data_IF_817362527509
#
_entry.id   IF_817362527509
#
_cell.length_a   1.000
_cell.length_b   1.000
_cell.length_c   1.000
_cell.angle_alpha   90.00
_cell.angle_beta   90.00
_cell.angle_gamma   90.00
#
_symmetry.space_group_name_H-M   'P 1'
#
loop_
_entity.id
_entity.type
_entity.pdbx_description
1 polymer ?
#
# COMPACT_ATOMS: atom_id res chain seq x y z
N UNK A 1 6.15 -1.65 -20.07
CA UNK A 1 5.45 -1.20 -18.96
C UNK A 1 4.65 -3.37 -19.28
N UNK A 2 4.16 -3.21 -17.92
CA UNK A 2 3.53 -4.16 -17.67
C UNK A 2 2.38 -4.75 -17.69
N UNK A 3 2.30 -5.72 -17.29
CA UNK A 3 0.54 -6.96 -17.23
C UNK A 3 0.28 -7.43 -18.82
N UNK A 4 1.06 -7.42 -19.53
CA UNK A 4 1.21 -7.99 -20.73
C UNK A 4 0.51 -9.28 -20.92
N UNK A 5 0.09 -10.10 -20.05
CA UNK A 5 -1.04 -11.31 -19.75
C UNK A 5 -2.22 -11.02 -19.50
N UNK A 6 -2.36 -10.00 -19.03
CA UNK A 6 -4.27 -9.38 -19.31
C UNK A 6 -4.65 -8.61 -20.60
N UNK A 7 -5.20 -9.20 -21.14
CA UNK A 7 -5.58 -8.10 -22.47
C UNK A 7 -6.93 -7.52 -22.03
N UNK A 8 -6.01 -6.18 -22.60
CA UNK A 8 -6.87 -4.96 -22.54
C UNK A 8 -7.15 -3.95 -23.27
N UNK A 9 -8.77 -3.74 -23.50
CA UNK A 9 -9.03 -3.42 -24.68
C UNK A 9 -10.03 -1.86 -24.85
N UNK A 10 -9.60 -1.35 -25.71
CA UNK A 10 -10.90 -0.49 -25.77
C UNK A 10 -12.14 -1.00 -26.69
N UNK A 11 -13.43 -0.44 -25.54
CA UNK A 11 -14.38 -1.08 -26.52
C UNK A 11 -15.58 0.14 -26.47
N UNK A 12 -16.56 -0.72 -27.39
CA UNK A 12 -17.76 0.44 -27.85
C UNK A 12 -18.82 -0.88 -27.89
N UNK A 13 -20.01 0.11 -27.02
CA UNK A 13 -21.29 -0.44 -26.78
C UNK A 13 -22.52 -0.46 -28.01
N UNK A 14 -22.35 -0.64 -29.00
CA UNK A 14 -24.00 -0.62 -30.14
C UNK A 14 -24.71 -1.61 -29.31
N UNK A 15 -26.41 -0.92 -29.31
CA UNK A 15 -27.37 -1.87 -29.23
C UNK A 15 -27.30 -3.46 -28.05
N UNK A 16 -26.28 -3.49 -27.44
CA UNK A 16 -26.05 -4.43 -26.20
C UNK A 16 -27.04 -4.30 -25.09
N UNK A 17 -27.59 -5.41 -24.84
CA UNK A 17 -28.92 -5.47 -23.71
C UNK A 17 -27.95 -5.91 -22.71
N UNK A 18 -28.32 -4.76 -21.43
CA UNK A 18 -27.88 -4.81 -20.56
C UNK A 18 -28.81 -4.58 -19.13
N UNK A 19 -28.20 -4.94 -17.87
CA UNK A 19 -29.43 -5.06 -17.30
C UNK A 19 -29.57 -4.44 -16.03
N UNK A 20 -30.50 -3.42 -15.43
CA UNK A 20 -30.22 -2.42 -13.83
C UNK A 20 -30.16 -3.22 -12.85
N UNK A 21 -29.11 -3.14 -12.01
CA UNK A 21 -28.70 -3.29 -10.81
C UNK A 21 -28.82 -2.41 -10.03
N UNK A 22 -30.15 -2.69 -9.11
CA UNK A 22 -30.62 -1.41 -8.38
C UNK A 22 -31.20 -0.66 -8.92
N UNK A 23 -31.10 0.54 -8.13
CA UNK A 23 -31.86 1.77 -8.70
C UNK A 23 -30.89 2.39 -9.14
N UNK A 24 -32.14 3.16 -10.69
CA UNK A 24 -31.65 4.69 -11.34
C UNK A 24 -30.69 5.52 -10.49
N UNK A 25 -29.51 6.00 -10.69
CA UNK A 25 -29.21 6.88 -10.08
C UNK A 25 -28.37 6.57 -8.87
N UNK A 26 -27.81 5.20 -8.60
CA UNK A 26 -27.02 5.15 -7.23
C UNK A 26 -26.12 4.25 -8.12
N UNK A 27 -25.42 4.35 -9.09
CA UNK A 27 -24.60 3.39 -9.57
C UNK A 27 -22.88 3.60 -8.82
N UNK A 28 -22.95 4.92 -8.79
CA UNK A 28 -21.46 5.44 -8.11
C UNK A 28 -21.34 4.84 -6.72
N UNK A 29 -22.49 5.10 -5.72
CA UNK A 29 -22.46 4.01 -4.52
C UNK A 29 -22.52 2.43 -4.67
N UNK A 30 -23.04 1.88 -5.63
CA UNK A 30 -23.05 0.53 -5.47
C UNK A 30 -21.90 -0.32 -6.32
N UNK A 31 -20.95 0.32 -7.01
CA UNK A 31 -19.92 0.09 -7.21
C UNK A 31 -18.66 0.45 -6.41
N UNK A 32 -19.16 1.63 -5.68
CA UNK A 32 -17.91 1.56 -3.86
C UNK A 32 -17.22 0.51 -3.67
N UNK A 33 -18.21 -0.21 -3.31
CA UNK A 33 -18.10 -1.91 -2.70
C UNK A 33 -17.08 -2.49 -3.33
N UNK A 34 -17.27 -2.61 -4.33
CA UNK A 34 -16.15 -3.48 -5.31
C UNK A 34 -14.80 -2.65 -5.42
N UNK A 35 -14.97 -1.50 -6.17
CA UNK A 35 -13.74 -0.49 -5.80
C UNK A 35 -13.22 -0.96 -4.64
N UNK A 36 -13.84 -0.53 -3.45
CA UNK A 36 -12.71 -0.66 -2.42
C UNK A 36 -12.23 -2.54 -2.12
N UNK A 37 -13.01 -3.21 -2.62
CA UNK A 37 -11.91 -5.11 -2.62
C UNK A 37 -11.32 -4.69 -4.03
N UNK A 38 -11.11 -3.95 -5.02
CA UNK A 38 -10.33 -4.01 -5.91
C UNK A 38 -8.91 -3.23 -5.33
N UNK A 39 -9.11 -2.35 -4.80
CA UNK A 39 -8.04 -1.68 -3.95
C UNK A 39 -7.24 -2.13 -2.84
N UNK A 40 -7.94 -3.04 -2.13
CA UNK A 40 -7.41 -4.03 -1.27
C UNK A 40 -6.48 -5.29 -2.16
N UNK A 41 -6.94 -5.29 -3.33
CA UNK A 41 -6.16 -6.57 -3.90
C UNK A 41 -5.27 -5.64 -4.89
N UNK A 42 -5.26 -4.46 -5.14
CA UNK A 42 -4.09 -4.49 -5.84
C UNK A 42 -2.84 -3.79 -4.50
N UNK A 43 -3.19 -3.72 -3.26
CA UNK A 43 -2.47 -3.51 -1.78
C UNK A 43 -2.04 -5.13 -1.76
N UNK A 44 -2.38 -6.19 -2.31
CA UNK A 44 -2.07 -7.79 -1.59
C UNK A 44 -1.62 -7.97 -2.93
N UNK A 45 -1.37 -7.82 -4.04
CA UNK A 45 -0.73 -7.94 -5.30
C UNK A 45 0.91 -7.30 -5.19
N UNK A 46 0.88 -5.76 -4.38
CA UNK A 46 2.03 -4.64 -4.58
C UNK A 46 2.74 -5.28 -2.93
N UNK A 47 1.99 -5.56 -1.73
CA UNK A 47 2.82 -6.48 -1.01
C UNK A 47 3.52 -7.61 -1.25
N UNK A 48 3.01 -8.85 -2.01
CA UNK A 48 3.24 -9.67 -2.34
C UNK A 48 4.72 -9.82 -3.67
N UNK A 49 4.44 -8.74 -4.43
CA UNK A 49 5.50 -8.12 -5.42
C UNK A 49 6.59 -8.00 -4.40
N UNK A 50 6.38 -7.18 -3.43
CA UNK A 50 7.85 -6.72 -2.49
C UNK A 50 8.15 -7.97 -2.02
N UNK A 51 7.53 -8.56 -1.63
CA UNK A 51 7.70 -10.11 -0.62
C UNK A 51 8.68 -11.02 -1.70
N UNK A 52 8.36 -11.32 -2.57
CA UNK A 52 9.15 -11.94 -3.83
C UNK A 52 10.55 -11.63 -4.06
N UNK A 53 10.30 -10.07 -4.72
CA UNK A 53 11.44 -9.18 -4.69
C UNK A 53 12.56 -9.40 -3.53
N UNK A 54 12.39 -9.23 -2.71
CA UNK A 54 13.20 -9.08 -1.46
C UNK A 54 13.64 -11.16 -1.68
N UNK A 55 12.75 -11.86 -1.40
CA UNK A 55 13.19 -13.10 -1.17
C UNK A 55 14.14 -13.51 -2.25
N UNK A 56 14.24 -13.14 -3.66
CA UNK A 56 15.27 -13.25 -4.71
C UNK A 56 16.36 -12.61 -4.21
N UNK A 57 16.51 -11.54 -3.94
CA UNK A 57 17.83 -10.53 -3.27
C UNK A 57 18.28 -11.28 -2.21
N UNK A 58 17.32 -11.47 -1.51
CA UNK A 58 18.29 -12.25 -0.42
C UNK A 58 18.72 -13.55 -0.73
N UNK A 59 18.20 -14.38 -1.41
CA UNK A 59 18.69 -15.79 -2.24
C UNK A 59 19.52 -15.03 -2.80
N UNK A 60 19.62 -14.50 -3.91
CA UNK A 60 21.19 -14.00 -4.65
C UNK A 60 22.25 -13.69 -3.85
N UNK A 61 21.67 -13.24 -2.74
CA UNK A 61 23.20 -12.33 -2.26
C UNK A 61 23.71 -13.57 -0.83
N UNK A 62 23.12 -14.47 -0.88
CA UNK A 62 23.85 -15.47 0.03
C UNK A 62 24.46 -16.07 -0.67
N UNK A 63 24.08 -16.70 -2.24
CA UNK A 63 25.26 -17.24 -2.64
C UNK A 63 26.41 -16.36 -3.98
N UNK A 64 25.74 -15.21 -4.18
CA UNK A 64 26.95 -14.45 -4.70
C UNK A 64 28.03 -14.34 -4.10
N UNK A 65 29.61 -13.85 -4.25
CA UNK A 65 30.54 -13.54 -3.77
C UNK A 65 31.07 -12.32 -4.80
N UNK A 66 31.68 -11.60 -4.07
CA UNK A 66 31.87 -10.02 -4.06
C UNK A 66 33.44 -9.85 -3.13
N UNK A 67 34.41 -9.43 -3.89
CA UNK A 67 35.65 -8.90 -2.64
C UNK A 67 36.02 -10.30 -1.65
N UNK A 68 35.85 -11.58 -2.28
CA UNK A 68 36.01 -12.80 -1.61
C UNK A 68 35.45 -13.22 -0.30
N UNK A 69 33.96 -11.92 -0.35
CA UNK A 69 32.90 -12.61 0.65
C UNK A 69 31.16 -12.56 0.01
N UNK A 70 30.37 -13.77 0.67
CA UNK A 70 29.19 -13.44 0.30
C UNK A 70 28.64 -11.78 0.38
N UNK A 71 27.87 -11.68 -0.67
CA UNK A 71 27.43 -10.50 -0.68
C UNK A 71 26.06 -10.45 0.96
N UNK A 72 25.39 -10.99 0.91
CA UNK A 72 25.11 -10.93 2.52
C UNK A 72 25.76 -10.20 3.44
N UNK A 73 26.99 -10.72 3.44
CA UNK A 73 27.91 -10.47 5.02
C UNK A 73 28.97 -9.14 4.47
N UNK A 74 28.50 -8.55 3.14
CA UNK A 74 28.71 -7.02 3.19
C UNK A 74 28.00 -5.97 3.79
N UNK A 75 28.65 -5.29 4.85
CA UNK A 75 27.66 -4.46 5.58
C UNK A 75 26.65 -3.48 4.96
N UNK A 76 27.55 -3.69 3.61
CA UNK A 76 26.35 -2.11 2.96
C UNK A 76 24.77 -3.14 2.66
N UNK A 77 25.94 -4.44 2.12
CA UNK A 77 24.12 -4.75 1.32
C UNK A 77 23.23 -5.57 2.58
N UNK A 78 24.19 -5.78 3.63
CA UNK A 78 23.01 -5.93 5.08
C UNK A 78 22.32 -4.89 5.11
N UNK A 79 22.74 -3.50 5.09
CA UNK A 79 21.72 -2.68 5.34
C UNK A 79 20.71 -2.53 4.16
N UNK A 80 20.90 -2.85 2.86
CA UNK A 80 19.85 -2.65 2.01
C UNK A 80 18.42 -3.91 1.86
N UNK A 81 19.48 -4.66 2.45
CA UNK A 81 18.11 -6.08 2.59
C UNK A 81 17.73 -6.35 3.96
N UNK A 82 18.03 -5.42 5.42
CA UNK A 82 17.33 -4.54 6.33
C UNK A 82 16.14 -4.32 6.04
N UNK A 83 16.42 -2.81 5.26
CA UNK A 83 15.96 -2.10 4.76
C UNK A 83 14.45 -2.57 3.68
N UNK A 84 14.61 -2.99 2.61
CA UNK A 84 13.83 -4.05 1.91
C UNK A 84 12.77 -4.73 2.81
N UNK A 85 13.74 -5.65 3.58
CA UNK A 85 13.08 -6.29 4.90
C UNK A 85 11.94 -5.95 5.54
N UNK A 86 12.26 -4.95 5.89
CA UNK A 86 11.40 -4.08 6.73
C UNK A 86 10.29 -3.67 6.48
N UNK A 87 10.62 -3.10 5.23
CA UNK A 87 8.95 -2.61 3.67
C UNK A 87 8.30 -3.63 3.77
N UNK A 88 9.00 -4.83 3.59
CA UNK A 88 8.30 -5.96 2.91
C UNK A 88 7.09 -6.33 4.31
N UNK A 89 7.77 -6.56 5.45
CA UNK A 89 7.32 -7.35 6.40
C UNK A 89 6.41 -6.16 6.93
N UNK A 90 6.56 -4.92 6.98
CA UNK A 90 5.40 -3.26 7.38
C UNK A 90 4.38 -4.24 6.15
N UNK A 91 4.33 -4.20 4.86
CA UNK A 91 3.55 -4.25 3.79
C UNK A 91 3.05 -5.39 3.93
N UNK A 92 3.38 -6.54 4.44
CA UNK A 92 2.84 -8.06 4.24
C UNK A 92 1.59 -7.94 5.95
N UNK A 93 2.32 -7.54 6.92
CA UNK A 93 0.99 -7.14 8.14
C UNK A 93 0.32 -6.25 8.04
N UNK A 94 0.33 -5.41 7.33
CA UNK A 94 -1.04 -4.26 7.35
C UNK A 94 -1.71 -5.01 6.18
N UNK A 95 -1.12 -5.89 4.98
CA UNK A 95 -2.14 -6.41 4.42
C UNK A 95 -3.05 -7.65 4.98
N UNK A 96 -2.58 -7.98 5.53
CA UNK A 96 -3.15 -9.43 6.30
C UNK A 96 -4.08 -8.64 7.78
N UNK A 97 -3.41 -7.53 8.14
CA UNK A 97 -4.46 -6.69 9.26
C UNK A 97 -5.75 -6.22 8.68
N UNK A 98 -5.87 -5.64 7.41
CA UNK A 98 -6.84 -5.04 6.31
C UNK A 98 -7.77 -5.91 5.75
N UNK A 99 -7.24 -7.51 5.40
CA UNK A 99 -8.17 -8.59 5.40
C UNK A 99 -8.87 -9.21 6.65
N UNK A 100 -8.14 -9.49 7.87
CA UNK A 100 -9.23 -9.28 8.98
C UNK A 100 -9.77 -8.47 9.67
N UNK A 101 -9.70 -6.88 9.06
CA UNK A 101 -10.89 -5.95 9.34
C UNK A 101 -12.47 -6.30 8.43
N UNK A 102 -12.16 -7.43 7.21
CA UNK A 102 -13.40 -7.35 6.18
C UNK A 102 -13.78 -8.72 7.09
N UNK A 103 -13.47 -9.63 7.68
CA UNK A 103 -13.34 -10.96 8.33
C UNK A 103 -14.60 -10.27 9.40
N UNK A 104 -13.59 -9.09 10.51
CA UNK A 104 -14.29 -9.03 11.76
C UNK A 104 -15.40 -8.06 11.28
N UNK A 105 -15.64 -7.67 9.97
CA UNK A 105 -17.08 -7.13 9.39
C UNK A 105 -16.53 -5.27 9.91
N UNK A 106 -15.71 -4.90 10.24
CA UNK A 106 -15.35 -3.59 10.79
C UNK A 106 -14.70 -2.63 9.55
N UNK A 107 -16.16 -2.60 8.82
CA UNK A 107 -16.02 -1.79 7.26
C UNK A 107 -15.19 -0.58 7.38
N UNK A 108 -15.88 0.32 8.78
CA UNK A 108 -14.86 1.54 8.96
C UNK A 108 -13.49 1.97 8.51
N UNK A 109 -12.82 0.77 9.64
CA UNK A 109 -11.39 0.46 9.61
C UNK A 109 -11.28 0.08 7.97
N UNK A 110 -11.58 -1.39 7.37
CA UNK A 110 -11.22 -1.41 6.27
C UNK A 110 -11.15 -0.74 5.37
N UNK A 111 -11.89 0.41 5.21
CA UNK A 111 -12.59 1.04 4.32
C UNK A 111 -11.06 2.17 4.20
N UNK A 112 -11.15 2.89 5.48
CA UNK A 112 -9.80 3.61 5.70
C UNK A 112 -8.78 2.89 5.06
N UNK A 113 -7.96 2.02 6.52
CA UNK A 113 -6.84 1.59 5.82
C UNK A 113 -6.91 1.00 4.78
N UNK A 114 -8.16 0.25 3.73
CA UNK A 114 -7.61 0.40 2.43
C UNK A 114 -6.55 1.07 1.81
N UNK A 115 -7.44 2.71 1.73
CA UNK A 115 -7.29 3.93 0.98
C UNK A 115 -5.46 4.05 1.36
N UNK A 116 -5.57 4.28 2.67
CA UNK A 116 -3.85 4.18 3.52
C UNK A 116 -3.30 3.22 2.84
N UNK A 117 -3.51 2.45 2.40
CA UNK A 117 -2.28 1.00 2.03
C UNK A 117 -2.55 1.10 0.71
N UNK A 118 -3.64 1.45 -0.02
CA UNK A 118 -3.43 1.35 -1.36
C UNK A 118 -2.65 2.68 -2.21
N UNK A 119 -2.79 4.44 -1.30
CA UNK A 119 -2.30 4.86 -1.51
C UNK A 119 -0.72 4.88 -1.33
N UNK A 120 -0.05 4.08 -0.17
CA UNK A 120 1.85 3.70 0.38
C UNK A 120 2.43 2.70 -0.23
N UNK A 121 1.54 1.82 -0.20
CA UNK A 121 2.45 -0.04 -0.31
C UNK A 121 2.51 0.57 -1.93
N UNK A 122 1.16 0.29 -2.97
CA UNK A 122 1.24 0.40 -3.75
C UNK A 122 2.15 1.34 -5.01
N UNK A 123 2.98 2.29 -4.03
CA UNK A 123 3.73 3.60 -4.48
C UNK A 123 5.22 3.45 -4.49
N UNK A 124 5.17 3.06 -2.84
CA UNK A 124 6.71 2.28 -2.53
C UNK A 124 6.76 0.96 -3.46
N UNK A 125 5.99 0.17 -3.76
CA UNK A 125 6.53 -1.11 -4.24
C UNK A 125 7.71 -0.85 -5.59
N UNK A 126 7.56 0.17 -6.50
CA UNK A 126 8.02 0.16 -7.99
C UNK A 126 9.64 0.14 -7.76
N UNK A 127 9.50 1.26 -6.20
CA UNK A 127 11.21 1.53 -5.86
C UNK A 127 11.91 0.54 -5.00
N UNK A 128 11.22 -0.20 -4.29
CA UNK A 128 11.17 -1.35 -3.65
C UNK A 128 11.85 -2.72 -4.48
N UNK A 129 11.27 -2.31 -5.59
CA UNK A 129 11.46 -3.74 -6.83
C UNK A 129 12.64 -3.13 -7.18
N UNK A 130 12.75 -2.27 -7.81
CA UNK A 130 14.24 -1.66 -8.55
C UNK A 130 15.23 -1.99 -7.68
N UNK A 131 15.42 -1.46 -6.31
CA UNK A 131 16.43 -1.59 -5.69
C UNK A 131 17.10 -3.05 -4.97
N UNK A 132 16.01 -3.97 -5.16
CA UNK A 132 15.83 -6.10 -5.20
C UNK A 132 16.14 -6.19 -6.29
N UNK A 133 15.89 -5.38 -7.60
CA UNK A 133 16.57 -6.24 -8.79
C UNK A 133 18.30 -5.69 -9.07
N UNK A 134 18.30 -4.38 -8.14
CA UNK A 134 19.74 -4.00 -8.49
C UNK A 134 20.35 -4.87 -7.67
N UNK A 135 20.31 -5.39 -6.77
CA UNK A 135 20.77 -6.72 -5.50
C UNK A 135 21.43 -7.93 -6.45
N UNK A 136 20.75 -8.32 -7.87
CA UNK A 136 21.06 -9.40 -8.61
C UNK A 136 22.05 -8.43 -9.38
N UNK A 137 22.37 -7.63 -9.77
CA UNK A 137 23.14 -6.66 -10.85
C UNK A 137 22.61 -7.05 -12.11
N UNK A 138 23.68 -7.02 -13.17
CA UNK A 138 23.08 -7.12 -14.39
C UNK A 138 22.21 -7.98 -14.82
N UNK A 139 22.14 -9.37 -14.12
CA UNK A 139 21.14 -9.99 -14.06
C UNK A 139 19.76 -9.59 -13.67
N UNK A 140 19.53 -9.16 -12.77
CA UNK A 140 18.22 -8.51 -12.83
C UNK A 140 17.75 -7.71 -13.58
N UNK A 141 18.18 -6.96 -15.05
CA UNK A 141 18.03 -6.19 -15.45
C UNK A 141 17.48 -6.95 -17.02
N UNK A 142 17.71 -8.53 -17.05
CA UNK A 142 17.82 -9.05 -18.32
C UNK A 142 15.91 -9.77 -18.23
N UNK A 143 15.49 -9.51 -19.12
CA UNK A 143 14.10 -9.88 -19.12
C UNK A 143 13.82 -11.83 -19.06
N UNK A 144 14.34 -12.49 -18.67
CA UNK A 144 14.28 -13.73 -18.70
C UNK A 144 14.45 -14.16 -17.07
N UNK A 145 14.63 -12.78 -16.09
CA UNK A 145 14.87 -13.02 -14.78
C UNK A 145 13.61 -12.29 -14.56
N UNK A 146 12.93 -12.69 -13.36
CA UNK A 146 11.53 -12.64 -13.01
C UNK A 146 11.59 -11.34 -12.30
N UNK A 147 12.31 -10.52 -11.53
CA UNK A 147 12.38 -9.51 -11.11
C UNK A 147 12.07 -8.33 -12.59
N UNK A 148 12.87 -8.16 -13.19
CA UNK A 148 12.41 -7.30 -14.61
C UNK A 148 11.06 -7.52 -14.78
N UNK A 149 10.59 -8.33 -14.88
CA UNK A 149 8.71 -8.43 -15.13
C UNK A 149 8.39 -7.85 -14.14
N UNK A 150 8.34 -8.42 -12.58
CA UNK A 150 8.14 -7.68 -11.76
C UNK A 150 8.08 -6.24 -11.36
N UNK A 151 8.69 -5.75 -11.53
CA UNK A 151 9.19 -4.17 -11.84
C UNK A 151 8.38 -3.49 -12.68
N UNK A 152 8.03 -4.22 -14.55
CA UNK A 152 7.22 -3.32 -14.90
C UNK A 152 5.90 -3.79 -14.44
N UNK A 153 5.12 -4.49 -14.13
CA UNK A 153 4.14 -4.54 -13.39
C UNK A 153 3.81 -3.90 -11.85
N UNK A 154 4.11 -3.81 -11.39
CA UNK A 154 4.04 -3.02 -9.78
C UNK A 154 3.61 -1.62 -10.06
N UNK A 155 4.09 -1.05 -11.04
CA UNK A 155 3.50 0.82 -11.26
C UNK A 155 1.98 0.48 -11.43
N UNK A 156 1.48 -0.63 -11.87
CA UNK A 156 0.32 -0.77 -12.40
C UNK A 156 -0.76 -0.50 -11.21
N UNK A 157 -0.59 -1.32 -9.91
CA UNK A 157 -0.95 -1.49 -8.57
C UNK A 157 -1.38 0.23 -7.61
N UNK A 158 -0.26 1.31 -8.28
CA UNK A 158 -0.16 2.06 -8.26
C UNK A 158 -1.55 3.36 -8.92
N UNK A 159 -2.16 2.96 -9.96
CA UNK A 159 -2.61 3.78 -11.29
C UNK A 159 -4.17 3.39 -11.62
N UNK A 160 -4.40 1.90 -11.06
CA UNK A 160 -5.36 1.06 -11.28
C UNK A 160 -6.09 0.97 -10.11
N UNK A 161 -7.63 1.10 -10.01
CA UNK A 161 -8.70 1.55 -9.00
C UNK A 161 -8.43 3.13 -8.14
N UNK A 162 -7.74 3.85 -8.73
CA UNK A 162 -7.89 5.09 -7.86
C UNK A 162 -6.05 5.49 -7.76
N UNK A 163 -5.61 6.19 -8.51
CA UNK A 163 -4.26 6.77 -8.85
C UNK A 163 -3.96 7.56 -6.86
N UNK A 164 -2.99 7.60 -6.55
CA UNK A 164 -2.30 7.72 -5.28
C UNK A 164 -3.35 8.87 -4.70
N UNK A 165 -3.29 9.64 -5.78
CA UNK A 165 -3.52 11.21 -5.49
C UNK A 165 -5.09 11.41 -4.92
N UNK A 166 -6.39 10.21 -5.60
CA UNK A 166 -7.47 10.54 -5.32
C UNK A 166 -7.85 9.39 -4.02
N UNK A 167 -6.59 8.21 -3.83
CA UNK A 167 -6.64 7.31 -2.25
C UNK A 167 -6.38 8.30 -1.31
N UNK A 168 -5.18 9.01 -1.51
CA UNK A 168 -5.02 10.30 -0.36
C UNK A 168 -6.19 11.58 0.08
N UNK A 169 -7.22 11.82 -0.89
CA UNK A 169 -8.28 12.64 -1.20
C UNK A 169 -9.36 11.84 -0.28
N UNK A 170 -9.36 10.41 -0.59
CA UNK A 170 -10.54 9.39 -0.10
C UNK A 170 -10.33 9.61 1.24
N UNK A 171 -9.43 9.11 1.65
CA UNK A 171 -8.42 9.21 3.23
C UNK A 171 -9.23 10.77 4.09
N UNK A 172 -8.78 11.37 3.42
CA UNK A 172 -9.38 13.32 4.21
C UNK A 172 -11.26 13.20 4.09
N UNK A 173 -11.68 12.32 2.60
CA UNK A 173 -13.08 12.61 2.66
C UNK A 173 -13.85 11.54 3.55
N UNK A 174 -13.42 10.40 3.94
CA UNK A 174 -13.40 9.40 5.05
C UNK A 174 -13.34 10.36 6.21
N UNK A 175 -12.45 10.44 6.72
CA UNK A 175 -12.60 11.52 8.03
C UNK A 175 -13.03 12.39 8.51
N UNK A 176 -13.64 13.07 7.44
CA UNK A 176 -14.46 13.96 7.16
C UNK A 176 -16.03 13.83 7.33
N UNK A 177 -16.18 12.85 6.59
CA UNK A 177 -17.72 12.34 6.78
C UNK A 177 -18.17 11.99 7.88
N UNK A 178 -17.26 10.82 8.30
CA UNK A 178 -17.82 10.46 10.12
C UNK A 178 -16.74 10.54 10.84
N UNK A 179 -16.79 10.80 11.86
CA UNK A 179 -15.95 10.80 13.05
C UNK A 179 -15.32 9.54 13.76
N UNK A 180 -16.37 8.66 13.46
CA UNK A 180 -15.81 6.91 13.68
C UNK A 180 -14.91 6.64 13.01
N UNK A 181 -14.76 7.12 11.89
CA UNK A 181 -13.34 6.53 11.08
C UNK A 181 -12.03 7.02 11.77
N UNK A 182 -11.95 8.31 12.60
CA UNK A 182 -10.76 9.01 13.19
C UNK A 182 -10.71 8.05 14.68
N UNK A 183 -11.79 8.21 15.22
CA UNK A 183 -12.14 7.22 16.41
C UNK A 183 -11.32 5.56 16.10
N UNK A 184 -12.05 4.78 14.84
CA UNK A 184 -10.98 3.60 14.88
C UNK A 184 -9.89 3.65 14.71
N UNK A 185 -9.29 4.48 13.80
CA UNK A 185 -8.11 4.60 13.59
C UNK A 185 -7.03 4.38 15.13
N UNK A 186 -7.95 5.92 15.72
CA UNK A 186 -6.71 6.21 17.03
C UNK A 186 -6.72 4.88 18.54
N UNK A 187 -7.86 4.29 18.23
CA UNK A 187 -7.96 3.07 18.82
C UNK A 187 -6.80 1.80 18.80
N UNK A 188 -5.61 2.35 17.67
CA UNK A 188 -4.43 1.29 17.48
C UNK A 188 -3.30 2.35 18.33
N UNK A 189 -3.83 3.77 18.41
CA UNK A 189 -3.06 4.37 19.15
C UNK A 189 -2.92 4.08 20.93
N UNK A 190 -4.21 3.79 21.38
CA UNK A 190 -4.46 3.54 22.26
C UNK A 190 -3.75 2.22 23.33
N UNK A 191 -3.63 0.74 22.17
CA UNK A 191 -3.25 -0.44 22.48
C UNK A 191 -1.47 -0.24 22.88
N UNK A 192 -0.59 0.47 22.11
CA UNK A 192 0.40 0.69 21.76
C UNK A 192 1.17 1.66 22.34
N UNK A 193 0.34 2.62 23.37
CA UNK A 193 1.09 4.25 23.56
C UNK A 193 1.88 3.46 24.96
N UNK A 194 3.09 4.35 25.18
CA UNK A 194 4.16 4.79 25.66
C UNK A 194 5.38 3.15 25.56
N UNK A 195 4.99 2.68 24.74
CA UNK A 195 6.31 1.69 23.80
C UNK A 195 7.12 2.35 23.12
N UNK A 196 6.61 3.69 22.50
CA UNK A 196 7.95 4.14 21.96
C UNK A 196 7.38 5.59 21.95
N UNK A 197 8.07 6.25 21.95
CA UNK A 197 8.14 7.98 21.96
C UNK A 197 7.78 8.59 20.86
N UNK A 198 8.39 8.13 19.87
CA UNK A 198 8.51 8.26 18.38
C UNK A 198 7.24 7.89 17.72
N UNK A 199 6.79 6.96 18.22
CA UNK A 199 4.76 6.26 17.56
C UNK A 199 4.48 7.03 18.19
N UNK A 200 4.43 7.10 19.83
CA UNK A 200 3.45 8.50 20.65
C UNK A 200 3.46 9.72 20.11
N UNK A 201 4.54 10.41 19.15
CA UNK A 201 4.46 11.68 18.90
C UNK A 201 3.86 11.47 17.46
N UNK A 202 4.32 10.61 16.82
CA UNK A 202 3.33 10.64 15.27
C UNK A 202 1.74 10.86 15.32
N UNK A 203 1.49 9.40 16.48
CA UNK A 203 -0.19 9.50 16.59
C UNK A 203 -0.54 11.02 17.20
N UNK A 204 0.20 11.59 17.99
CA UNK A 204 -0.32 12.75 18.30
C UNK A 204 0.09 14.17 17.35
N UNK A 205 0.42 14.24 16.51
CA UNK A 205 0.54 14.86 15.12
C UNK A 205 -0.88 14.44 14.22
N UNK A 206 -1.14 12.81 14.36
CA UNK A 206 -2.11 12.57 13.58
C UNK A 206 -3.25 12.94 13.92
N UNK A 207 -3.50 12.50 15.19
CA UNK A 207 -4.81 13.21 15.77
C UNK A 207 -4.72 14.87 16.14
N UNK A 208 -4.06 15.32 15.82
CA UNK A 208 -4.62 17.09 15.32
C UNK A 208 -5.03 17.07 14.02
N UNK A 209 -4.46 16.63 13.14
CA UNK A 209 -4.86 16.14 11.63
C UNK A 209 -6.33 16.15 11.72
N UNK A 210 -6.07 14.99 12.22
CA UNK A 210 -7.57 13.97 11.88
C UNK A 210 -9.09 15.40 12.62
N UNK A 211 -8.69 15.84 13.95
CA UNK A 211 -9.00 16.92 14.58
C UNK A 211 -9.61 18.24 13.94
N UNK A 212 -8.70 18.76 12.86
CA UNK A 212 -8.63 19.47 12.18
C UNK A 212 -9.48 19.51 10.95
N UNK A 213 -9.93 18.20 10.01
CA UNK A 213 -10.39 17.95 8.95
C UNK A 213 -12.23 17.93 9.69
N UNK A 214 -12.02 17.44 10.90
CA UNK A 214 -13.29 17.12 10.97
C UNK A 214 -14.19 18.83 12.09
N UNK A 215 -13.00 19.58 12.83
CA UNK A 215 -13.68 21.01 12.26
C UNK A 215 -13.78 21.68 10.93
N UNK A 216 -13.34 21.45 10.38
CA UNK A 216 -13.59 22.16 9.40
C UNK A 216 -12.58 22.89 9.41
N UNK A 217 -11.55 22.79 10.08
CA UNK A 217 -10.46 23.75 10.05
C UNK A 217 -9.35 23.50 9.06
N UNK A 218 -8.31 24.38 8.73
CA UNK A 218 -6.95 24.22 7.92
C UNK A 218 -6.80 22.78 8.26
N UNK A 219 -6.34 22.19 7.49
CA UNK A 219 -5.28 20.90 7.56
C UNK A 219 -3.82 21.58 7.88
N UNK A 220 -3.51 20.92 8.69
CA UNK A 220 -2.07 20.96 8.92
C UNK A 220 -0.66 20.34 8.48
N UNK A 221 -0.96 19.63 7.17
CA UNK A 221 -0.58 18.97 6.36
C UNK A 221 -1.31 18.47 5.32
N UNK A 222 -0.66 18.27 3.64
CA UNK A 222 -0.83 17.75 2.69
C UNK A 222 -1.40 16.56 3.15
N UNK A 223 -2.54 16.21 2.10
CA UNK A 223 -3.37 15.35 2.12
C UNK A 223 -2.35 13.36 1.86
N UNK A 224 -1.16 14.15 0.79
CA UNK A 224 -0.38 12.69 0.41
C UNK A 224 0.15 12.23 2.55
N UNK A 225 1.37 13.65 2.65
CA UNK A 225 2.23 13.85 3.75
C UNK A 225 1.44 12.66 4.96
N UNK A 226 -0.23 13.37 5.31
CA UNK A 226 -1.49 12.80 6.15
C UNK A 226 -1.45 11.07 5.66
N UNK A 227 -1.47 10.78 4.85
CA UNK A 227 -1.99 9.16 4.12
C UNK A 227 -0.46 8.72 4.63
N UNK A 228 0.66 9.19 4.49
CA UNK A 228 1.72 8.54 4.45
C UNK A 228 1.98 8.51 6.03
N UNK A 229 2.10 9.50 6.74
CA UNK A 229 2.02 9.25 8.37
C UNK A 229 1.55 8.18 8.75
N UNK A 230 0.10 8.18 8.41
CA UNK A 230 -0.86 7.34 9.20
C UNK A 230 -0.40 6.40 8.90
N UNK A 231 -0.44 5.96 7.22
CA UNK A 231 -0.18 4.25 7.15
C UNK A 231 1.26 3.83 7.76
N UNK A 232 2.26 4.59 8.13
CA UNK A 232 3.60 4.09 8.58
C UNK A 232 3.39 4.20 10.22
N UNK A 233 2.71 5.05 10.65
CA UNK A 233 2.14 5.10 12.17
C UNK A 233 1.61 3.67 12.59
N UNK A 234 0.79 3.35 11.40
CA UNK A 234 -0.25 2.11 11.62
C UNK A 234 0.45 1.05 12.00
N UNK A 235 1.93 0.83 10.76
CA UNK A 235 2.56 -0.15 10.16
C UNK A 235 3.33 -0.56 11.67
N UNK A 236 3.68 0.63 12.25
CA UNK A 236 4.68 0.29 13.19
C UNK A 236 3.71 0.04 14.74
N UNK A 237 2.83 0.26 14.40
CA UNK A 237 1.76 -0.10 15.87
C UNK A 237 0.99 -1.51 15.59
N UNK A 238 1.68 -2.12 14.80
CA UNK A 238 0.99 -3.77 14.61
C UNK A 238 1.76 -4.83 14.78
#
# INVERSE_FOLDING_TARGET
MGTRSLPSAEIEFDGVQAHLIGHSGDGLQMIMSMINLGRFECVMAAAALMRVALVQAIHHTRHRHVLGKRLCDQPVMESVLADLALESEAATTLMLHIAQTFDDKNHALARLLTALAKFWICKRAPGQINEALECLGGNGYVEEALLARYYRDAPLNAIWEGPGNVAALDVVRCLKSDPYFGDTFMAQSRAVHGLDRTLDQAFDDIHFAISAIQSGSALPMQPRLLAERMTVAYQAAL
#
